data_IF_672845914977
#
_entry.id   IF_672845914977
#
_cell.length_a   1.000
_cell.length_b   1.000
_cell.length_c   1.000
_cell.angle_alpha   90.00
_cell.angle_beta   90.00
_cell.angle_gamma   90.00
#
_symmetry.space_group_name_H-M   'P 1'
#
loop_
_entity.id
_entity.type
_entity.pdbx_description
1 polymer ?
#
# COMPACT_ATOMS: atom_id res chain seq x y z
N UNK A 1 -16.22 17.23 -11.72
CA UNK A 1 -15.40 16.40 -11.70
C UNK A 1 -14.84 15.69 -10.19
N UNK A 2 -15.41 14.23 -10.27
CA UNK A 2 -14.75 13.55 -9.08
C UNK A 2 -13.20 13.87 -8.44
N UNK A 3 -13.25 14.41 -7.37
CA UNK A 3 -12.24 14.30 -6.78
C UNK A 3 -11.51 13.11 -6.59
N UNK A 4 -10.01 12.15 -6.68
CA UNK A 4 -9.90 11.28 -5.92
C UNK A 4 -9.50 11.23 -4.52
N UNK A 5 -10.53 10.44 -3.82
CA UNK A 5 -9.60 10.56 -2.44
C UNK A 5 -9.31 9.15 -1.87
N UNK A 6 -8.18 9.16 -1.15
CA UNK A 6 -7.71 8.22 -0.39
C UNK A 6 -7.63 8.36 0.75
N UNK A 7 -7.26 7.19 1.53
CA UNK A 7 -7.11 7.45 3.31
C UNK A 7 -6.37 6.28 3.99
N UNK A 8 -4.87 6.00 4.72
CA UNK A 8 -4.53 5.38 5.02
C UNK A 8 -5.04 4.88 6.31
N UNK A 9 -5.64 4.19 6.67
CA UNK A 9 -6.21 3.47 7.93
C UNK A 9 -5.61 2.84 8.54
N UNK A 10 -4.40 2.44 8.26
CA UNK A 10 -3.46 1.66 9.12
C UNK A 10 -2.34 1.31 8.38
N UNK A 11 -1.27 1.63 9.20
CA UNK A 11 -0.02 1.06 7.85
C UNK A 11 0.45 -0.04 8.67
N UNK A 12 0.87 -1.00 7.62
CA UNK A 12 0.97 -2.22 8.10
C UNK A 12 2.44 -2.73 8.67
N UNK A 13 3.19 -2.41 6.97
CA UNK A 13 4.91 -2.56 7.20
C UNK A 13 5.16 -1.98 5.97
N UNK A 14 6.67 -1.45 6.12
CA UNK A 14 7.92 -1.07 5.47
C UNK A 14 8.49 -2.47 4.77
N UNK A 15 8.43 -2.49 3.48
CA UNK A 15 9.11 -3.60 2.68
C UNK A 15 10.22 -3.32 2.93
N UNK A 16 10.64 -2.07 1.87
CA UNK A 16 12.25 -1.57 1.77
C UNK A 16 11.70 -0.16 1.66
N UNK A 17 13.44 0.55 1.41
CA UNK A 17 13.40 1.90 1.26
C UNK A 17 14.60 2.50 1.36
N UNK A 18 14.65 3.26 0.54
CA UNK A 18 15.78 3.94 -0.70
C UNK A 18 16.94 4.47 0.88
N UNK A 19 18.56 4.40 0.56
CA UNK A 19 19.28 4.85 1.60
C UNK A 19 18.79 6.18 2.51
N UNK A 20 18.65 7.01 1.34
CA UNK A 20 17.84 8.00 1.82
C UNK A 20 16.75 8.46 2.46
N UNK A 21 16.09 7.51 2.76
CA UNK A 21 14.64 7.28 3.57
C UNK A 21 13.24 7.79 2.37
N UNK A 22 13.59 8.77 1.68
CA UNK A 22 12.34 9.19 0.56
C UNK A 22 11.55 8.56 0.16
N UNK A 23 12.05 7.12 -0.39
CA UNK A 23 11.13 6.18 -1.41
C UNK A 23 11.05 4.81 -0.46
N UNK A 24 10.03 4.30 -0.43
CA UNK A 24 9.64 3.33 0.31
C UNK A 24 8.48 2.70 -0.14
N UNK A 25 8.47 1.07 -0.24
CA UNK A 25 7.94 0.21 -0.37
C UNK A 25 6.89 -0.55 0.94
N UNK A 26 5.53 0.31 0.32
CA UNK A 26 5.13 -0.10 1.48
C UNK A 26 3.69 -1.09 1.56
N UNK A 27 3.22 -1.59 3.02
CA UNK A 27 2.10 -2.28 2.75
C UNK A 27 1.20 -1.66 4.01
N UNK A 28 0.03 -1.12 3.77
CA UNK A 28 -1.00 -0.22 4.38
C UNK A 28 -2.35 -0.57 4.34
N UNK A 29 -3.55 -0.22 4.75
CA UNK A 29 -4.64 -0.58 4.70
C UNK A 29 -5.41 0.86 4.27
N UNK A 30 -5.59 1.05 3.00
CA UNK A 30 -6.26 2.18 2.56
C UNK A 30 -7.94 1.63 1.69
N UNK A 31 -8.19 3.00 2.36
CA UNK A 31 -9.99 3.83 1.94
C UNK A 31 -9.62 4.38 0.81
N UNK A 32 -10.07 3.84 -0.58
CA UNK A 32 -10.24 4.92 -1.77
C UNK A 32 -11.81 5.49 -1.98
N UNK A 33 -12.08 6.35 -1.95
CA UNK A 33 -12.91 6.95 -2.33
C UNK A 33 -14.61 7.01 -1.75
N UNK A 34 -13.95 6.61 0.21
CA UNK A 34 -15.08 6.29 1.06
C UNK A 34 -15.21 4.33 1.04
N UNK A 35 -14.75 3.66 0.27
CA UNK A 35 -14.93 2.28 -0.12
C UNK A 35 -14.47 1.52 1.20
N UNK A 36 -14.72 0.21 1.30
CA UNK A 36 -14.26 -0.05 2.61
C UNK A 36 -12.42 -0.23 1.91
N UNK A 37 -11.65 -0.43 3.27
CA UNK A 37 -10.41 -0.38 3.19
C UNK A 37 -9.52 -1.95 2.54
N UNK A 38 -8.54 -1.48 1.63
CA UNK A 38 -8.32 -3.29 1.04
C UNK A 38 -6.63 -2.89 1.48
N UNK A 39 -5.89 -4.04 1.35
CA UNK A 39 -4.28 -3.84 1.63
C UNK A 39 -3.77 -3.07 0.27
N UNK A 40 -3.08 -2.32 0.53
CA UNK A 40 -2.07 -1.72 -0.52
C UNK A 40 -0.73 -1.64 -0.50
N UNK A 41 -0.34 -2.65 -1.30
CA UNK A 41 1.36 -2.45 -1.71
C UNK A 41 1.55 -1.69 -2.77
N UNK A 42 2.34 -0.54 -2.48
CA UNK A 42 2.71 0.40 -3.22
C UNK A 42 4.46 0.84 -2.78
N UNK A 43 4.73 1.79 -3.93
CA UNK A 43 5.87 2.94 -3.46
C UNK A 43 5.38 3.66 -3.43
N UNK A 44 6.01 4.60 -2.15
CA UNK A 44 5.42 6.13 -1.92
C UNK A 44 6.80 6.86 -1.96
N UNK A 45 6.90 8.25 -2.05
CA UNK A 45 7.68 9.37 -2.25
C UNK A 45 7.11 9.82 -0.42
N UNK A 46 8.41 9.39 0.47
CA UNK A 46 8.10 9.56 1.86
C UNK A 46 8.34 11.54 1.81
N UNK A 47 8.60 11.57 1.13
CA UNK A 47 9.19 13.45 1.47
C UNK A 47 8.16 14.14 0.79
N UNK A 48 7.23 14.10 -0.51
CA UNK A 48 6.16 14.40 -0.95
C UNK A 48 4.81 13.85 -0.39
N UNK A 49 4.72 12.73 -0.07
CA UNK A 49 3.62 11.82 0.35
C UNK A 49 2.90 11.37 -1.25
N UNK A 50 3.62 11.51 -2.35
CA UNK A 50 3.45 10.65 -3.72
C UNK A 50 2.96 9.55 -3.66
N UNK A 51 1.85 8.90 -4.26
CA UNK A 51 2.03 7.65 -4.10
C UNK A 51 2.39 7.43 -6.17
N UNK A 52 3.16 6.32 -5.83
CA UNK A 52 3.69 5.39 -7.26
C UNK A 52 2.66 4.57 -7.71
N UNK A 53 3.64 3.90 -8.31
CA UNK A 53 2.40 2.07 -8.93
C UNK A 53 2.68 1.43 -7.52
N UNK A 54 1.28 0.50 -7.95
CA UNK A 54 1.37 -0.43 -6.51
C UNK A 54 -0.08 -1.08 -7.56
N UNK A 55 -0.22 -2.08 -6.04
CA UNK A 55 -1.44 -2.50 -6.06
C UNK A 55 -2.14 -2.92 -5.09
N UNK A 56 -3.61 -2.78 -5.53
CA UNK A 56 -4.61 -2.88 -4.36
C UNK A 56 -5.15 -4.33 -4.27
N UNK A 57 -5.48 -5.13 -3.11
CA UNK A 57 -5.85 -6.58 -3.05
C UNK A 57 -6.64 -6.74 -1.84
N UNK A 58 -7.81 -7.25 -2.14
CA UNK A 58 -8.58 -7.73 -1.25
C UNK A 58 -8.27 -8.62 0.18
N UNK A 59 -8.61 -8.58 1.06
CA UNK A 59 -7.65 -9.49 2.28
C UNK A 59 -7.43 -11.16 2.15
N UNK A 60 -8.71 -11.40 0.88
CA UNK A 60 -8.71 -12.95 0.60
C UNK A 60 -7.28 -13.14 -0.49
N UNK A 61 -7.12 -11.85 -1.38
CA UNK A 61 -6.09 -11.88 -2.44
C UNK A 61 -5.02 -11.73 -1.57
N UNK A 62 -4.44 -10.78 -0.41
CA UNK A 62 -3.97 -10.72 0.35
C UNK A 62 -3.01 -11.57 0.67
N UNK A 63 -4.21 -12.61 2.06
CA UNK A 63 -3.82 -13.58 2.40
C UNK A 63 -3.34 -15.00 1.49
N UNK A 64 -4.10 -14.97 0.21
CA UNK A 64 -3.22 -15.75 -0.63
C UNK A 64 -1.98 -15.61 -1.19
N UNK A 65 -1.58 -14.32 -1.49
CA UNK A 65 -0.40 -13.84 -1.99
C UNK A 65 0.75 -13.73 -0.54
N UNK A 66 0.62 -13.79 0.31
CA UNK A 66 1.30 -14.24 1.49
C UNK A 66 1.91 -15.25 1.62
N UNK A 67 0.84 -16.57 1.85
CA UNK A 67 1.09 -18.02 1.58
C UNK A 67 1.87 -18.60 0.38
N UNK A 68 1.64 -17.61 -0.73
CA UNK A 68 2.48 -18.14 -2.21
C UNK A 68 4.08 -17.43 -1.37
N UNK A 69 3.77 -16.36 -1.01
CA UNK A 69 5.73 -15.78 -0.73
C UNK A 69 6.27 -16.49 0.44
N UNK A 70 5.59 -16.63 1.05
CA UNK A 70 6.08 -17.62 2.22
C UNK A 70 6.41 -18.84 1.88
N UNK A 71 5.93 -19.93 1.07
CA UNK A 71 6.16 -20.78 0.76
C UNK A 71 7.04 -21.09 0.05
N UNK A 72 7.95 -20.20 -0.73
CA UNK A 72 8.46 -19.95 -1.77
C UNK A 72 10.00 -20.39 -1.26
#
# INVERSE_FOLDING_TARGET
>A
MKEFKYEIKKHIATVSKSDDGKIALEVNLISYNDAPAKVDVRTWNKETGKMYKGITLTHEEAENLGQILFGM
#
